data_IF_452874752771
#
_entry.id   IF_452874752771
#
_cell.length_a   1.000
_cell.length_b   1.000
_cell.length_c   1.000
_cell.angle_alpha   90.00
_cell.angle_beta   90.00
_cell.angle_gamma   90.00
#
_symmetry.space_group_name_H-M   'P 1'
#
loop_
_entity.id
_entity.type
_entity.pdbx_description
1 polymer ?
#
# COMPACT_ATOMS: atom_id res chain seq x y z
N UNK A 1 2.06 4.92 -4.97
CA UNK A 1 2.41 4.79 -3.69
C UNK A 1 3.12 3.38 -3.05
N UNK A 2 4.28 3.83 -2.20
CA UNK A 2 4.76 2.62 -1.74
C UNK A 2 4.17 1.75 -0.85
N UNK A 3 3.74 0.59 -0.73
CA UNK A 3 2.98 -0.15 -0.06
C UNK A 3 3.55 -2.05 0.49
N UNK A 4 3.38 -2.47 1.32
CA UNK A 4 3.84 -3.92 1.68
C UNK A 4 2.12 -5.02 1.73
N UNK A 5 1.27 -4.41 0.78
CA UNK A 5 0.44 -5.20 0.96
C UNK A 5 0.58 -6.88 0.34
N UNK A 6 1.50 -6.56 -0.55
CA UNK A 6 1.93 -8.17 -1.15
C UNK A 6 2.47 -8.90 -0.54
N UNK A 7 3.41 -8.70 0.82
CA UNK A 7 4.31 -9.36 1.68
C UNK A 7 3.01 -9.70 2.66
N UNK A 8 2.25 -8.69 3.30
CA UNK A 8 1.25 -9.06 4.13
C UNK A 8 0.34 -10.13 4.03
N UNK A 9 -0.16 -10.34 2.18
CA UNK A 9 -0.72 -11.06 1.36
C UNK A 9 -0.34 -12.86 1.92
N UNK A 10 0.92 -12.48 1.56
CA UNK A 10 1.62 -13.53 0.93
C UNK A 10 2.87 -14.08 2.80
N UNK A 11 2.08 -13.41 3.94
CA UNK A 11 2.46 -13.73 5.21
C UNK A 11 2.44 -15.61 5.68
N UNK A 12 3.01 -16.02 6.49
CA UNK A 12 2.82 -17.56 6.55
C UNK A 12 1.58 -17.61 7.55
N UNK A 13 0.89 -16.47 8.14
CA UNK A 13 -0.53 -16.29 9.32
C UNK A 13 -1.80 -16.48 8.12
N UNK A 14 -1.44 -16.01 6.55
CA UNK A 14 -2.26 -15.48 5.91
C UNK A 14 -2.58 -15.97 4.64
N UNK A 15 -0.92 -16.60 3.72
CA UNK A 15 -1.31 -16.79 2.74
C UNK A 15 -2.41 -17.00 1.52
N UNK A 16 -2.65 -15.79 0.98
CA UNK A 16 -4.21 -15.59 0.28
C UNK A 16 -3.44 -15.23 -1.13
N UNK A 17 -4.53 -15.72 -2.44
CA UNK A 17 -4.08 -15.08 -3.61
C UNK A 17 -5.12 -13.43 -3.68
N UNK A 18 -5.03 -13.17 -4.34
CA UNK A 18 -4.97 -12.03 -4.54
C UNK A 18 -6.45 -11.92 -5.31
N UNK A 19 -7.39 -13.06 -5.25
CA UNK A 19 -9.11 -12.74 -5.51
C UNK A 19 -9.33 -12.90 -3.94
N UNK A 20 -8.77 -13.88 -2.92
CA UNK A 20 -9.44 -14.12 -1.62
C UNK A 20 -9.25 -13.11 -0.62
N UNK A 21 -8.32 -12.15 -0.97
CA UNK A 21 -7.83 -10.93 -0.36
C UNK A 21 -8.90 -9.83 -1.05
N UNK A 22 -9.35 -9.59 -2.39
CA UNK A 22 -10.29 -8.80 -3.13
C UNK A 22 -11.48 -9.15 -2.51
N UNK A 23 -11.53 -10.63 -2.14
CA UNK A 23 -13.38 -10.85 -1.67
C UNK A 23 -13.31 -10.70 -0.11
N UNK A 24 -12.52 -11.20 0.47
CA UNK A 24 -12.60 -10.70 1.93
C UNK A 24 -12.91 -8.82 2.35
N UNK A 25 -12.19 -8.13 1.84
CA UNK A 25 -11.89 -6.75 1.86
C UNK A 25 -13.71 -5.94 0.97
N UNK A 26 -13.91 -6.68 0.34
CA UNK A 26 -15.56 -6.07 -0.86
C UNK A 26 -14.36 -5.44 -1.62
N UNK A 27 -13.66 -6.21 -2.57
CA UNK A 27 -13.30 -4.84 -3.94
C UNK A 27 -13.19 -6.19 -4.91
N UNK A 28 -12.55 -5.32 -6.31
CA UNK A 28 -12.00 -6.19 -7.07
C UNK A 28 -11.21 -6.43 -7.00
N UNK A 29 -10.38 -8.12 -7.56
CA UNK A 29 -9.26 -8.42 -7.84
C UNK A 29 -8.30 -7.63 -8.74
N UNK A 30 -8.60 -6.75 -9.55
CA UNK A 30 -7.88 -6.13 -10.10
C UNK A 30 -7.55 -4.63 -9.16
N UNK A 31 -8.20 -4.37 -8.22
CA UNK A 31 -7.84 -3.09 -7.31
C UNK A 31 -6.80 -3.66 -6.13
N UNK A 32 -6.75 -4.79 -5.75
CA UNK A 32 -5.45 -5.66 -5.23
C UNK A 32 -4.22 -5.49 -6.20
N UNK A 33 -4.60 -5.79 -7.47
CA UNK A 33 -3.34 -5.78 -8.38
C UNK A 33 -3.01 -4.45 -8.30
N UNK A 34 -3.61 -3.60 -8.69
CA UNK A 34 -2.95 -2.14 -8.84
C UNK A 34 -2.48 -1.82 -7.78
N UNK A 35 -2.85 -1.92 -6.46
CA UNK A 35 -2.43 -1.37 -5.17
C UNK A 35 -1.00 -2.28 -5.09
N UNK A 36 -0.89 -3.51 -5.28
CA UNK A 36 0.25 -4.30 -5.28
C UNK A 36 1.28 -3.88 -6.16
N UNK A 37 0.90 -3.31 -7.06
CA UNK A 37 1.91 -2.50 -8.24
C UNK A 37 2.24 -0.94 -8.09
N UNK A 38 2.05 -0.58 -6.91
CA UNK A 38 2.11 0.67 -6.64
C UNK A 38 0.61 1.67 -6.99
N UNK A 39 0.07 1.29 -7.36
CA UNK A 39 -1.20 2.07 -7.69
C UNK A 39 -1.69 2.85 -6.67
N UNK A 40 -2.15 3.70 -7.01
CA UNK A 40 -3.34 4.80 -5.81
C UNK A 40 -4.61 4.14 -5.62
N UNK A 41 -5.11 4.11 -4.11
CA UNK A 41 -6.15 3.83 -4.31
C UNK A 41 -7.31 5.10 -3.15
N UNK A 42 -8.32 4.66 -2.60
CA UNK A 42 -9.50 6.12 -1.83
C UNK A 42 -9.15 5.01 -0.48
N UNK A 43 -9.12 5.70 0.73
CA UNK A 43 -8.46 6.25 2.34
C UNK A 43 -9.96 4.81 2.90
N UNK A 44 -10.94 5.14 1.90
CA UNK A 44 -11.42 3.67 2.69
C UNK A 44 -11.34 2.41 2.15
N UNK A 45 -10.27 1.89 0.90
CA UNK A 45 -9.95 0.69 0.42
C UNK A 45 -8.60 0.38 1.77
N UNK A 46 -7.74 1.72 1.94
CA UNK A 46 -6.95 1.54 2.68
C UNK A 46 -6.96 0.87 3.92
N UNK A 47 -8.18 1.46 4.62
CA UNK A 47 -8.71 1.12 6.21
C UNK A 47 -9.17 -0.23 5.98
N UNK A 48 -9.89 -0.23 4.58
CA UNK A 48 -10.39 -2.03 4.98
C UNK A 48 -8.78 -2.88 4.73
N UNK A 49 -8.30 -2.76 3.90
CA UNK A 49 -6.85 -3.67 4.04
C UNK A 49 -6.55 -3.60 5.66
N UNK A 50 -6.26 -2.28 6.14
CA UNK A 50 -5.59 -2.18 6.96
C UNK A 50 -6.39 -2.86 8.78
N UNK A 51 -7.90 -2.67 8.60
CA UNK A 51 -9.00 -3.43 9.36
C UNK A 51 -8.31 -4.97 9.51
N UNK A 52 -8.26 -5.39 7.93
CA UNK A 52 -8.21 -7.26 7.61
C UNK A 52 -6.63 -7.32 8.17
N UNK A 53 -5.91 -6.71 8.25
CA UNK A 53 -4.62 -7.01 8.78
C UNK A 53 -4.20 -6.69 10.28
N UNK A 54 -5.13 -6.32 10.92
CA UNK A 54 -5.44 -5.66 12.16
C UNK A 54 -3.62 -4.72 12.13
N UNK A 55 -3.46 -3.57 11.75
CA UNK A 55 -2.63 -2.90 11.19
C UNK A 55 -3.00 -1.54 10.88
N UNK A 56 -2.27 -0.40 11.35
CA UNK A 56 -2.03 0.89 11.19
C UNK A 56 -2.40 0.93 9.31
N UNK A 57 -2.82 1.50 9.19
CA UNK A 57 -2.59 2.56 7.63
C UNK A 57 -1.47 2.67 7.10
N UNK A 58 -0.54 3.67 8.36
CA UNK A 58 0.22 4.27 8.08
C UNK A 58 1.82 3.28 7.82
N UNK A 59 1.92 1.99 8.58
CA UNK A 59 2.40 0.70 8.65
C UNK A 59 2.49 -0.22 7.28
N UNK A 60 1.20 -0.02 6.33
CA UNK A 60 0.89 -0.17 5.54
C UNK A 60 1.62 0.43 4.39
N UNK A 61 1.00 1.12 3.92
CA UNK A 61 1.24 2.35 2.70
C UNK A 61 1.89 4.13 3.27
N UNK A 62 2.83 4.07 1.98
CA UNK A 62 3.94 5.40 2.02
C UNK A 62 3.96 5.67 1.08
N UNK A 63 4.00 7.06 1.30
CA UNK A 63 4.20 8.28 0.29
C UNK A 63 5.35 9.07 0.45
N UNK A 64 6.13 9.32 -0.78
CA UNK A 64 7.32 9.70 -0.94
C UNK A 64 7.04 11.36 -0.29
N UNK A 65 7.56 11.96 0.74
CA UNK A 65 7.33 13.16 1.39
C UNK A 65 8.40 14.16 0.35
N UNK A 66 7.70 14.79 -0.15
CA UNK A 66 8.29 15.90 -0.96
C UNK A 66 9.03 16.71 -0.54
N UNK A 67 9.49 16.66 1.01
CA UNK A 67 9.83 17.45 1.60
C UNK A 67 11.71 17.58 1.29
N UNK A 68 12.26 16.70 0.51
CA UNK A 68 13.50 17.12 0.49
C UNK A 68 13.78 16.94 -1.26
N UNK A 69 13.75 17.90 -1.99
CA UNK A 69 14.15 18.80 -3.21
C UNK A 69 14.54 20.15 -3.27
N UNK A 70 14.86 20.67 -2.15
CA UNK A 70 15.29 22.10 -2.49
C UNK A 70 16.23 22.88 -1.45
N UNK A 71 17.25 21.92 -1.64
CA UNK A 71 19.23 22.03 -1.27
C UNK A 71 19.98 21.66 -2.08
N UNK A 72 20.09 21.43 -3.38
CA UNK A 72 20.60 21.00 -4.20
C UNK A 72 21.54 21.63 -5.35
N UNK A 73 20.75 23.06 -5.24
CA UNK A 73 20.99 24.50 -5.53
C UNK A 73 21.45 25.42 -5.15
N UNK A 74 23.06 25.45 -4.73
CA UNK A 74 23.73 26.31 -4.74
C UNK A 74 25.09 26.14 -4.15
N UNK A 75 25.85 25.30 -5.01
CA UNK A 75 27.03 25.05 -4.74
C UNK A 75 28.01 25.09 -6.18
N UNK A 76 28.07 25.79 -7.11
CA UNK A 76 29.62 25.54 -8.61
C UNK A 76 29.79 27.15 -8.61
N UNK A 77 31.00 27.38 -8.19
CA UNK A 77 31.28 28.29 -8.40
C UNK A 77 32.81 27.92 -8.94
#
# INVERSE_FOLDING_TARGET
MENIVKYLRKSRDVDLTQEELATAIGVSRHTIISIENGGNTTGEVMLKIANFFNKDPREIFFIESVAQKEQAGANSS
#
